data_IF_591470992526
#
_entry.id   IF_591470992526
#
_cell.length_a   1.000
_cell.length_b   1.000
_cell.length_c   1.000
_cell.angle_alpha   90.00
_cell.angle_beta   90.00
_cell.angle_gamma   90.00
#
_symmetry.space_group_name_H-M   'P 1'
#
loop_
_entity.id
_entity.type
_entity.pdbx_description
1 polymer ?
#
# COMPACT_ATOMS: atom_id res chain seq x y z
N UNK A 1 -19.02 -37.90 16.32
CA UNK A 1 -18.52 -37.01 15.13
C UNK A 1 -18.78 -35.73 14.47
N UNK A 2 -20.02 -35.37 15.53
CA UNK A 2 -20.37 -34.02 15.17
C UNK A 2 -19.34 -32.40 16.03
N UNK A 3 -18.74 -32.77 17.00
CA UNK A 3 -18.47 -31.37 17.42
C UNK A 3 -17.09 -31.12 17.40
N UNK A 4 -16.38 -32.06 16.58
CA UNK A 4 -15.04 -31.56 15.77
C UNK A 4 -15.60 -30.51 14.72
N UNK A 5 -16.42 -30.65 13.67
CA UNK A 5 -16.74 -29.71 12.80
C UNK A 5 -17.23 -28.29 13.21
N UNK A 6 -18.17 -28.47 14.31
CA UNK A 6 -18.39 -27.02 14.72
C UNK A 6 -17.18 -26.26 15.51
N UNK A 7 -15.81 -26.69 15.73
CA UNK A 7 -14.54 -25.96 16.10
C UNK A 7 -13.55 -25.29 15.20
N UNK A 8 -14.09 -26.48 14.08
CA UNK A 8 -13.09 -25.93 12.95
C UNK A 8 -14.31 -24.82 11.80
N UNK A 9 -15.34 -24.56 12.12
CA UNK A 9 -16.07 -23.84 11.21
C UNK A 9 -16.78 -22.35 11.92
N UNK A 10 -16.45 -22.56 13.53
CA UNK A 10 -16.31 -21.27 14.09
C UNK A 10 -15.32 -20.44 14.20
N UNK A 11 -14.45 -20.82 13.62
CA UNK A 11 -12.64 -19.91 13.55
C UNK A 11 -12.65 -19.70 12.21
N UNK A 12 -13.31 -19.51 11.37
CA UNK A 12 -13.56 -18.33 10.25
C UNK A 12 -13.52 -17.45 11.06
N UNK A 13 -12.35 -16.47 11.52
CA UNK A 13 -12.46 -14.80 11.14
C UNK A 13 -13.53 -14.35 10.15
N UNK A 14 -14.77 -13.94 10.70
CA UNK A 14 -15.70 -12.96 10.07
C UNK A 14 -14.57 -11.98 9.45
N UNK A 15 -15.34 -11.73 8.13
CA UNK A 15 -14.46 -10.89 7.48
C UNK A 15 -14.85 -9.19 7.89
N UNK A 16 -13.70 -9.32 9.18
CA UNK A 16 -13.41 -7.92 9.85
C UNK A 16 -13.08 -7.07 8.78
N UNK A 17 -14.11 -5.71 8.97
CA UNK A 17 -13.70 -4.66 7.85
C UNK A 17 -12.26 -4.28 8.32
N UNK A 18 -11.51 -4.60 7.66
CA UNK A 18 -9.73 -4.25 7.47
C UNK A 18 -9.74 -2.38 6.78
N UNK A 19 -9.52 -1.64 7.73
CA UNK A 19 -9.34 -0.23 6.64
C UNK A 19 -8.29 -0.45 6.31
N UNK A 20 -7.88 0.07 5.04
CA UNK A 20 -6.84 0.28 4.23
C UNK A 20 -6.29 1.75 4.94
N UNK A 21 -5.00 2.00 5.60
CA UNK A 21 -4.27 3.17 6.07
C UNK A 21 -3.07 3.91 5.71
N UNK A 22 -2.23 2.88 4.69
CA UNK A 22 -1.32 3.46 3.67
C UNK A 22 -0.36 2.24 3.19
N UNK A 23 0.05 2.74 2.25
CA UNK A 23 1.57 1.62 1.49
C UNK A 23 2.65 2.54 1.72
N UNK A 24 3.39 1.65 2.29
CA UNK A 24 4.86 2.28 2.68
C UNK A 24 5.97 0.91 1.75
N UNK A 25 7.10 1.76 1.79
CA UNK A 25 8.41 1.37 0.10
C UNK A 25 9.37 1.32 1.24
N UNK A 26 9.88 0.23 0.89
CA UNK A 26 11.11 -0.12 1.77
C UNK A 26 11.90 -0.58 0.70
N UNK A 27 13.26 -1.21 1.14
CA UNK A 27 14.40 -2.07 1.07
C UNK A 27 14.69 -2.90 1.23
N UNK A 28 15.67 -3.71 0.76
CA UNK A 28 16.50 -5.03 1.78
C UNK A 28 17.31 -4.98 0.97
N UNK A 29 18.50 -5.20 1.53
CA UNK A 29 20.19 -5.01 0.58
C UNK A 29 20.42 -6.64 0.12
N UNK A 30 20.70 -7.11 -0.91
CA UNK A 30 21.35 -8.20 -1.40
C UNK A 30 22.10 -8.40 -2.43
N UNK A 31 23.19 -8.85 -2.11
CA UNK A 31 24.87 -8.37 -2.34
C UNK A 31 24.85 -6.86 -2.35
N UNK A 32 25.44 -6.29 -4.28
CA UNK A 32 25.48 -5.28 -4.17
C UNK A 32 24.37 -4.24 -4.43
N UNK A 33 23.29 -5.12 -4.89
CA UNK A 33 21.92 -4.71 -4.67
C UNK A 33 21.05 -4.64 -4.02
N UNK A 34 19.54 -4.38 -4.11
CA UNK A 34 18.39 -4.47 -2.96
C UNK A 34 17.53 -4.81 -3.57
N UNK A 35 16.61 -5.01 -3.03
CA UNK A 35 14.92 -5.55 -3.50
C UNK A 35 14.32 -5.23 -2.64
N UNK A 36 13.05 -4.25 -3.78
CA UNK A 36 11.68 -3.40 -3.11
C UNK A 36 10.67 -4.36 -2.59
N UNK A 37 10.71 -3.65 -1.52
CA UNK A 37 9.32 -4.04 -0.51
C UNK A 37 8.34 -3.23 -0.44
N UNK A 38 6.28 -3.55 -0.72
CA UNK A 38 6.15 -2.79 -0.73
C UNK A 38 4.84 -3.22 0.87
N UNK A 39 4.59 -2.21 1.66
CA UNK A 39 3.69 -3.21 3.00
C UNK A 39 2.45 -1.96 2.79
N UNK A 40 1.49 -2.68 2.83
CA UNK A 40 -0.05 -2.42 2.93
C UNK A 40 -0.40 -2.27 4.27
N UNK A 41 -0.64 -1.45 5.22
CA UNK A 41 -1.05 -1.21 6.04
C UNK A 41 -2.66 -0.50 6.62
N UNK A 42 -2.68 -2.22 7.20
CA UNK A 42 -4.41 -2.62 7.21
C UNK A 42 -4.74 -1.96 8.91
N UNK A 43 -5.72 -1.27 9.57
CA UNK A 43 -6.06 -0.77 10.88
C UNK A 43 -7.56 -1.43 10.98
N UNK A 44 -8.01 -2.69 11.56
CA UNK A 44 -9.06 -3.03 12.03
C UNK A 44 -9.61 -2.01 12.86
N UNK A 45 -11.48 -2.34 13.21
CA UNK A 45 -12.02 -1.26 14.09
C UNK A 45 -11.47 -1.59 15.77
N UNK A 46 -11.27 -2.85 15.88
CA UNK A 46 -10.76 -2.37 17.49
C UNK A 46 -8.92 -2.41 17.52
N UNK A 47 -8.65 -1.40 16.33
CA UNK A 47 -7.36 -0.80 16.84
C UNK A 47 -6.00 -1.48 16.56
N UNK A 48 -6.61 -3.10 16.21
CA UNK A 48 -5.45 -3.97 15.94
C UNK A 48 -5.01 -3.53 14.50
N UNK A 49 -3.39 -3.95 14.29
CA UNK A 49 -2.89 -3.26 12.92
C UNK A 49 -2.01 -4.52 12.62
N UNK A 50 -2.08 -4.62 11.00
CA UNK A 50 -1.74 -5.89 10.42
C UNK A 50 -1.26 -5.26 8.97
N UNK A 51 0.13 -5.67 8.71
CA UNK A 51 0.43 -5.42 7.36
C UNK A 51 0.78 -6.66 6.38
N UNK A 52 0.43 -6.14 5.10
CA UNK A 52 1.09 -7.37 4.46
C UNK A 52 2.10 -6.77 3.29
N UNK A 53 2.90 -7.54 3.32
CA UNK A 53 3.93 -7.22 2.04
C UNK A 53 4.14 -7.93 0.92
N UNK A 54 4.03 -7.13 -0.11
CA UNK A 54 4.28 -7.69 -1.33
C UNK A 54 5.60 -7.31 -1.86
N UNK A 55 6.41 -8.36 -2.89
CA UNK A 55 7.49 -7.75 -3.51
C UNK A 55 7.37 -7.14 -4.84
N UNK A 56 8.46 -5.90 -4.89
CA UNK A 56 8.50 -4.52 -5.53
C UNK A 56 9.85 -5.41 -6.53
N UNK A 57 10.70 -4.17 -7.28
CA UNK A 57 11.43 -4.41 -7.94
C UNK A 57 13.01 -5.17 -7.34
N UNK A 58 13.32 -5.96 -8.12
CA UNK A 58 15.02 -5.91 -7.85
C UNK A 58 15.98 -5.22 -8.56
N UNK A 59 16.83 -4.72 -7.99
CA UNK A 59 18.32 -3.90 -8.54
C UNK A 59 19.49 -4.10 -8.11
N UNK A 60 20.41 -4.60 -9.39
CA UNK A 60 21.59 -4.88 -9.15
C UNK A 60 22.65 -3.36 -8.43
N UNK A 61 21.70 -2.59 -8.20
CA UNK A 61 22.76 -1.40 -7.37
C UNK A 61 21.82 -1.18 -6.84
N UNK A 62 22.22 -1.10 -5.05
CA UNK A 62 21.30 0.26 -4.56
C UNK A 62 20.80 1.26 -4.81
N UNK A 63 19.34 1.69 -4.72
CA UNK A 63 18.94 2.82 -5.48
C UNK A 63 19.43 4.14 -4.31
N UNK A 64 19.59 5.35 -4.85
CA UNK A 64 20.40 6.34 -3.79
C UNK A 64 19.42 6.60 -2.64
N UNK A 65 17.63 6.56 -2.61
CA UNK A 65 16.94 7.26 -1.89
C UNK A 65 16.74 5.49 -1.09
N UNK A 66 17.25 4.52 -1.24
CA UNK A 66 16.69 3.10 -0.59
C UNK A 66 16.67 3.36 0.74
N UNK A 67 15.28 3.43 1.45
CA UNK A 67 14.85 3.28 2.87
C UNK A 67 15.33 1.35 2.95
N UNK A 68 16.01 1.67 3.63
CA UNK A 68 16.13 0.06 4.59
C UNK A 68 15.77 0.10 6.08
N UNK A 69 15.13 0.89 6.74
CA UNK A 69 14.45 1.46 7.73
C UNK A 69 13.02 0.89 7.87
N UNK A 70 12.15 1.06 6.47
CA UNK A 70 10.97 0.57 6.42
C UNK A 70 10.07 -0.26 7.13
N UNK A 71 10.79 -1.31 6.90
CA UNK A 71 10.74 -2.62 7.81
C UNK A 71 10.84 -2.51 8.90
N UNK A 72 11.36 -2.36 9.52
CA UNK A 72 11.48 -1.53 11.30
C UNK A 72 10.72 -0.87 11.47
N UNK A 73 10.38 0.19 10.86
CA UNK A 73 9.04 1.28 11.32
C UNK A 73 7.93 0.90 11.12
N UNK A 74 7.47 -0.31 10.03
CA UNK A 74 6.37 -0.98 9.64
C UNK A 74 5.77 -2.23 11.02
N UNK A 75 7.21 -2.71 11.14
CA UNK A 75 7.25 -3.27 12.40
C UNK A 75 6.22 -2.75 13.93
N UNK A 76 7.17 -1.37 14.22
CA UNK A 76 6.91 -0.42 15.07
C UNK A 76 5.36 -0.18 15.00
N UNK A 77 4.87 0.31 13.75
CA UNK A 77 3.79 0.30 13.79
C UNK A 77 2.41 -0.25 13.53
N UNK A 78 3.13 -1.83 13.49
CA UNK A 78 1.93 -3.01 13.84
C UNK A 78 1.55 -2.80 15.34
N UNK A 79 2.58 -2.53 16.74
CA UNK A 79 2.49 -2.53 17.18
C UNK A 79 2.59 -1.45 18.16
N UNK A 80 1.56 -0.58 17.70
CA UNK A 80 1.24 1.18 17.76
C UNK A 80 2.26 2.36 18.37
N UNK A 81 3.50 1.49 17.20
CA UNK A 81 4.11 3.65 16.90
C UNK A 81 3.45 3.65 15.80
N UNK A 82 4.39 4.83 15.16
CA UNK A 82 3.74 5.68 14.18
C UNK A 82 3.93 5.38 13.24
N UNK A 83 3.16 5.71 11.73
CA UNK A 83 2.95 5.41 10.29
C UNK A 83 4.54 5.78 10.11
N UNK A 84 4.81 4.76 9.14
CA UNK A 84 6.81 4.98 8.70
C UNK A 84 6.57 6.13 7.74
N UNK A 85 7.47 6.66 7.38
CA UNK A 85 8.22 8.27 6.54
C UNK A 85 7.74 7.58 5.35
N UNK A 86 8.35 6.39 4.77
CA UNK A 86 8.40 6.33 3.22
C UNK A 86 7.33 5.55 2.12
N UNK A 87 5.84 6.67 2.59
CA UNK A 87 4.52 5.98 2.44
C UNK A 87 4.46 6.51 1.15
N UNK A 88 3.99 6.32 0.21
CA UNK A 88 3.55 6.21 -1.47
C UNK A 88 2.32 6.98 -0.82
N UNK A 89 2.65 8.79 -1.49
CA UNK A 89 1.76 9.46 -1.90
C UNK A 89 1.25 9.53 -3.01
N UNK A 90 0.44 9.07 -3.47
CA UNK A 90 -0.23 9.15 -4.57
C UNK A 90 -1.30 10.65 -5.43
N UNK A 91 -1.38 11.25 -3.91
CA UNK A 91 -2.48 12.23 -4.46
C UNK A 91 -1.69 13.33 -5.83
N UNK A 92 -0.69 13.76 -5.49
CA UNK A 92 0.06 14.34 -6.39
C UNK A 92 -0.49 14.02 -7.77
N UNK A 93 0.14 12.86 -8.05
CA UNK A 93 -0.61 11.84 -9.45
C UNK A 93 -1.74 11.77 -9.56
N UNK A 94 -2.49 11.43 -8.43
CA UNK A 94 -4.17 11.96 -9.01
C UNK A 94 -4.56 13.26 -9.30
N UNK A 95 -4.23 14.29 -8.53
CA UNK A 95 -4.64 15.57 -9.06
C UNK A 95 -3.84 16.22 -10.48
N UNK A 96 -3.05 15.78 -10.53
CA UNK A 96 -1.82 15.77 -11.85
C UNK A 96 -2.92 14.82 -13.01
N UNK A 97 -3.35 14.08 -12.64
CA UNK A 97 -3.77 13.11 -13.73
C UNK A 97 -5.19 13.62 -14.27
N UNK A 98 -6.00 14.05 -12.87
CA UNK A 98 -7.27 14.74 -13.31
C UNK A 98 -7.30 15.90 -13.82
N UNK A 99 -6.17 16.72 -13.71
CA UNK A 99 -5.63 17.93 -14.30
C UNK A 99 -5.56 17.71 -16.07
N UNK A 100 -4.92 17.04 -16.24
CA UNK A 100 -4.76 16.08 -17.58
C UNK A 100 -6.05 15.79 -18.30
N UNK A 101 -6.73 14.72 -17.44
CA UNK A 101 -8.10 14.53 -17.89
C UNK A 101 -9.36 15.70 -18.39
N UNK A 102 -8.87 16.80 -17.03
CA UNK A 102 -9.69 17.81 -17.57
C UNK A 102 -9.15 19.32 -18.22
N UNK A 103 -8.15 18.81 -19.10
CA UNK A 103 -7.56 19.45 -19.91
C UNK A 103 -8.37 19.25 -21.50
N UNK A 104 -8.21 17.49 -21.39
CA UNK A 104 -8.16 17.28 -22.60
C UNK A 104 -10.13 17.24 -22.50
N UNK A 105 -11.01 16.99 -22.00
CA UNK A 105 -12.59 17.10 -21.96
C UNK A 105 -12.81 18.12 -22.48
N UNK A 106 -11.78 19.50 -22.06
CA UNK A 106 -12.74 20.76 -23.13
C UNK A 106 -12.58 21.19 -24.00
N UNK A 107 -11.01 20.66 -24.42
CA UNK A 107 -10.31 20.33 -26.26
C UNK A 107 -11.71 19.50 -26.99
N UNK A 108 -12.53 18.43 -26.90
CA UNK A 108 -12.94 17.65 -27.08
C UNK A 108 -14.67 18.01 -27.61
N UNK A 109 -14.74 19.22 -26.45
CA UNK A 109 -16.01 19.68 -26.34
C UNK A 109 -16.46 20.63 -27.67
N UNK A 110 -15.43 21.34 -28.46
CA UNK A 110 -14.84 22.35 -29.36
C UNK A 110 -15.10 22.33 -30.76
N UNK A 111 -14.96 20.97 -31.15
CA UNK A 111 -14.83 19.98 -32.49
C UNK A 111 -16.41 19.69 -32.93
N UNK A 112 -17.79 19.98 -32.31
CA UNK A 112 -19.19 19.99 -32.69
C UNK A 112 -19.56 21.54 -32.50
N UNK A 113 -19.60 21.80 -33.07
CA UNK A 113 -19.77 23.73 -33.54
C UNK A 113 -20.05 23.32 -35.26
N UNK A 114 -21.48 22.66 -35.46
CA UNK A 114 -22.03 23.00 -36.40
C UNK A 114 -22.16 24.43 -37.06
N UNK A 115 -21.03 24.01 -38.37
CA UNK A 115 -21.37 24.99 -40.04
C UNK A 115 -22.79 24.61 -39.93
#
# INVERSE_FOLDING_TARGET
MGILKHLFLTKRKQPRQKKWVATAVGYVPWGDGAAEYFYNLYEYEDGTRECERFDGGQYYTIPENADFSTKAQVKAWVYGGNVPKSILNYEPLIDEINREIKKLSKNSGNEYVYR
#
